data_IF_713149758234
#
_entry.id   IF_713149758234
#
_cell.length_a   1.000
_cell.length_b   1.000
_cell.length_c   1.000
_cell.angle_alpha   90.00
_cell.angle_beta   90.00
_cell.angle_gamma   90.00
#
_symmetry.space_group_name_H-M   'P 1'
#
loop_
_entity.id
_entity.type
_entity.pdbx_description
1 polymer ?
#
# COMPACT_ATOMS: atom_id res chain seq x y z
N UNK A 1 17.01 -1.83 11.60
CA UNK A 1 16.22 -0.38 10.98
C UNK A 1 14.98 -1.22 11.45
N UNK A 2 13.76 -0.66 12.02
CA UNK A 2 12.70 -1.21 12.36
C UNK A 2 11.72 -1.13 10.76
N UNK A 3 10.67 -2.05 10.77
CA UNK A 3 10.03 -2.50 10.06
C UNK A 3 8.41 -2.85 10.29
N UNK A 4 7.52 -1.61 9.97
CA UNK A 4 5.95 -2.32 9.89
C UNK A 4 5.66 -3.44 9.33
N UNK A 5 4.92 -4.61 9.81
CA UNK A 5 4.67 -5.63 9.37
C UNK A 5 3.16 -6.08 9.32
N UNK A 6 2.32 -6.45 8.19
CA UNK A 6 1.09 -6.66 8.28
C UNK A 6 0.77 -7.92 7.43
N UNK A 7 0.11 -8.90 7.90
CA UNK A 7 -0.66 -9.71 7.18
C UNK A 7 -2.11 -10.00 7.03
N UNK A 8 -2.77 -9.58 5.61
CA UNK A 8 -3.95 -10.08 5.28
C UNK A 8 -4.16 -10.75 4.77
N UNK A 9 -5.32 -11.76 4.44
CA UNK A 9 -5.61 -12.88 3.35
C UNK A 9 -7.04 -12.53 3.10
N UNK A 10 -7.37 -12.44 1.97
CA UNK A 10 -8.22 -11.99 1.01
C UNK A 10 -9.41 -13.35 0.65
N UNK A 11 -10.49 -13.69 -0.02
CA UNK A 11 -11.56 -14.71 -0.58
C UNK A 11 -11.45 -13.92 -1.77
N UNK A 12 -12.30 -14.78 -2.62
CA UNK A 12 -13.13 -14.82 -4.04
C UNK A 12 -12.07 -14.12 -4.58
N UNK A 13 -10.75 -13.69 -4.38
CA UNK A 13 -10.32 -13.05 -5.79
C UNK A 13 -9.10 -13.99 -5.84
N UNK A 14 -8.00 -13.24 -6.78
CA UNK A 14 -7.16 -14.18 -7.29
C UNK A 14 -5.87 -13.20 -7.15
N UNK A 15 -4.24 -13.64 -7.04
CA UNK A 15 -3.47 -13.93 -7.08
C UNK A 15 -3.26 -12.43 -7.90
N UNK A 16 -3.82 -12.43 -9.40
CA UNK A 16 -3.77 -11.74 -10.30
C UNK A 16 -4.36 -9.96 -10.25
N UNK A 17 -5.77 -10.76 -9.72
CA UNK A 17 -6.37 -9.33 -9.56
C UNK A 17 -5.58 -8.59 -8.16
N UNK A 18 -5.22 -8.94 -7.38
CA UNK A 18 -4.74 -8.30 -6.36
C UNK A 18 -3.37 -7.54 -6.50
N UNK A 19 -2.39 -8.32 -7.48
CA UNK A 19 -1.04 -7.53 -8.26
C UNK A 19 -1.71 -6.70 -9.13
N UNK A 20 -2.74 -6.61 -9.55
CA UNK A 20 -3.00 -5.65 -10.49
C UNK A 20 -4.01 -4.18 -9.66
N UNK A 21 -4.77 -4.42 -8.39
CA UNK A 21 -4.68 -3.46 -7.72
C UNK A 21 -3.75 -2.88 -6.64
N UNK A 22 -2.49 -3.34 -6.75
CA UNK A 22 -1.18 -2.86 -6.49
C UNK A 22 -0.57 -2.34 -7.32
N UNK A 23 -0.67 -2.41 -8.79
CA UNK A 23 0.13 -2.01 -10.04
C UNK A 23 -0.32 -0.98 -11.02
N UNK A 24 -1.71 -0.53 -10.81
CA UNK A 24 -2.55 -0.09 -11.75
C UNK A 24 -3.01 1.41 -10.80
N UNK A 25 -3.18 2.34 -11.82
CA UNK A 25 -3.54 3.58 -11.28
C UNK A 25 -5.06 3.43 -10.60
N UNK A 26 -6.38 2.59 -11.36
CA UNK A 26 -7.52 2.83 -10.94
C UNK A 26 -7.23 2.03 -9.39
N UNK A 27 -6.86 0.71 -9.77
CA UNK A 27 -6.66 0.02 -8.93
C UNK A 27 -6.20 0.53 -7.25
N UNK A 28 -4.65 1.23 -7.30
CA UNK A 28 -5.07 2.30 -6.32
C UNK A 28 -5.46 3.24 -5.94
N UNK A 29 -6.03 3.35 -6.87
CA UNK A 29 -7.38 4.83 -6.49
C UNK A 29 -8.40 4.34 -5.59
N UNK A 30 -8.55 3.12 -5.96
CA UNK A 30 -10.02 2.21 -5.20
C UNK A 30 -9.61 1.69 -3.88
N UNK A 31 -8.33 1.64 -3.27
CA UNK A 31 -8.00 1.45 -1.76
C UNK A 31 -7.29 2.32 -1.19
N UNK A 32 -6.27 2.82 -1.96
CA UNK A 32 -5.46 3.57 -0.96
C UNK A 32 -6.00 5.42 -0.72
N UNK A 33 -5.37 6.21 -2.42
CA UNK A 33 -6.24 7.26 -2.33
C UNK A 33 -6.65 7.62 -3.63
N UNK A 34 -8.09 8.08 -3.90
CA UNK A 34 -8.86 8.57 -4.96
C UNK A 34 -8.05 9.40 -5.93
N UNK A 35 -6.72 9.92 -5.78
CA UNK A 35 -6.20 11.21 -5.82
C UNK A 35 -4.80 10.45 -6.30
N UNK A 36 -4.83 9.72 -7.53
CA UNK A 36 -3.32 8.60 -7.96
C UNK A 36 -3.02 9.11 -8.69
N UNK A 37 -1.95 9.25 -9.23
CA UNK A 37 -1.19 10.14 -10.49
C UNK A 37 -0.30 9.78 -10.97
N UNK A 38 -0.25 8.78 -12.11
CA UNK A 38 0.49 7.78 -12.64
C UNK A 38 0.56 6.90 -12.50
N UNK A 39 1.37 5.87 -12.69
CA UNK A 39 1.32 4.22 -13.35
C UNK A 39 2.12 3.62 -12.51
N UNK A 40 1.94 2.17 -11.98
CA UNK A 40 2.90 1.56 -10.92
C UNK A 40 3.26 0.03 -11.85
N UNK A 41 2.91 0.07 -12.78
CA UNK A 41 2.90 -1.70 -13.85
C UNK A 41 4.31 -2.19 -14.48
N UNK A 42 5.06 -1.01 -14.03
CA UNK A 42 6.77 -1.21 -14.98
C UNK A 42 7.75 -0.58 -13.79
N UNK A 43 8.77 -1.29 -13.85
CA UNK A 43 10.14 -1.44 -13.17
C UNK A 43 10.42 0.06 -13.57
N UNK A 44 10.97 1.09 -12.24
CA UNK A 44 11.67 2.33 -13.06
C UNK A 44 10.26 3.58 -12.76
N UNK A 45 8.52 3.20 -12.95
CA UNK A 45 7.62 3.95 -13.16
C UNK A 45 7.86 4.86 -11.70
N UNK A 46 7.49 6.07 -11.64
CA UNK A 46 6.96 6.73 -9.94
C UNK A 46 5.56 7.27 -10.54
N UNK A 47 5.01 6.70 -9.39
CA UNK A 47 3.62 7.38 -9.11
C UNK A 47 3.36 8.23 -7.59
N UNK A 48 2.20 9.08 -7.56
CA UNK A 48 2.31 10.20 -6.96
C UNK A 48 0.90 9.90 -5.92
N UNK A 49 0.73 9.79 -5.28
CA UNK A 49 -0.39 9.62 -4.00
C UNK A 49 -0.80 11.29 -3.34
N UNK A 50 -1.84 11.51 -3.14
CA UNK A 50 -2.13 12.82 -2.70
C UNK A 50 -3.53 12.89 -1.83
N UNK A 51 -3.13 13.22 -0.56
CA UNK A 51 -3.72 13.01 0.61
C UNK A 51 -4.01 14.51 1.35
N UNK A 52 -4.64 15.37 0.66
CA UNK A 52 -4.99 16.73 0.84
C UNK A 52 -3.72 17.25 0.43
N UNK A 53 -3.53 18.12 1.50
CA UNK A 53 -2.09 19.25 1.80
C UNK A 53 -0.77 18.19 1.54
N UNK A 54 -0.96 16.58 1.55
CA UNK A 54 0.29 16.18 1.48
C UNK A 54 0.47 15.08 0.37
N UNK A 55 1.54 14.43 0.15
CA UNK A 55 2.03 13.94 -1.29
C UNK A 55 2.68 12.89 -1.01
N UNK A 56 2.85 11.54 -1.53
CA UNK A 56 3.69 10.46 -1.49
C UNK A 56 4.13 10.52 -2.63
N UNK A 57 5.33 10.33 -3.01
CA UNK A 57 6.13 9.62 -4.53
C UNK A 57 6.56 8.14 -4.37
N UNK A 58 6.48 7.50 -4.92
CA UNK A 58 7.35 6.38 -4.81
C UNK A 58 7.74 5.92 -6.41
N UNK A 59 8.99 5.12 -6.58
CA UNK A 59 9.26 4.50 -7.40
C UNK A 59 9.11 3.44 -7.56
N UNK A 60 8.79 2.44 -8.72
CA UNK A 60 8.63 0.79 -8.30
C UNK A 60 10.04 0.24 -8.89
N UNK A 61 10.42 -0.25 -7.66
CA UNK A 61 11.78 -1.10 -7.74
C UNK A 61 11.51 -2.49 -8.55
N UNK A 62 10.75 -2.94 -8.04
CA UNK A 62 10.80 -4.81 -8.50
C UNK A 62 9.42 -4.78 -8.50
N UNK A 63 9.17 -5.25 -10.02
CA UNK A 63 7.67 -6.47 -10.29
C UNK A 63 7.79 -7.65 -10.57
N UNK A 64 7.26 -8.73 -9.80
CA UNK A 64 6.86 -10.29 -10.22
C UNK A 64 5.84 -10.86 -9.96
N UNK A 65 5.29 -10.84 -11.13
CA UNK A 65 3.65 -10.71 -11.84
C UNK A 65 3.01 -12.17 -10.38
N UNK A 66 2.27 -11.68 -10.37
CA UNK A 66 1.29 -11.84 -9.18
C UNK A 66 2.07 -12.37 -8.01
N UNK A 67 2.98 -12.09 -7.80
CA UNK A 67 3.89 -12.69 -6.47
C UNK A 67 4.48 -11.47 -5.50
N UNK A 68 5.07 -10.42 -6.12
CA UNK A 68 5.55 -9.18 -5.63
C UNK A 68 5.86 -8.00 -6.28
N UNK A 69 5.50 -7.12 -5.47
CA UNK A 69 5.65 -5.50 -6.19
C UNK A 69 6.54 -4.62 -4.68
N UNK A 70 7.59 -3.78 -5.01
CA UNK A 70 8.35 -3.54 -4.32
C UNK A 70 8.73 -1.96 -4.91
N UNK A 71 8.53 -1.13 -3.82
CA UNK A 71 8.39 0.71 -4.02
C UNK A 71 9.54 0.85 -3.18
N UNK A 72 10.16 1.94 -3.58
CA UNK A 72 11.49 3.05 -2.71
C UNK A 72 10.29 4.22 -2.70
N UNK A 73 9.94 4.98 -1.27
CA UNK A 73 9.52 6.45 -1.43
C UNK A 73 10.31 7.54 -1.33
N UNK A 74 10.55 8.07 -2.50
CA UNK A 74 11.31 8.89 -3.19
C UNK A 74 10.71 10.36 -2.69
N UNK A 75 9.30 10.78 -2.02
CA UNK A 75 9.15 12.09 -1.86
C UNK A 75 7.74 11.75 -0.96
N UNK A 76 8.22 12.66 0.09
CA UNK A 76 6.82 12.27 1.29
C UNK A 76 7.13 13.09 2.38
N UNK A 77 6.88 12.59 3.64
CA UNK A 77 7.08 12.88 4.84
C UNK A 77 8.63 12.61 5.45
N UNK A 78 9.48 13.26 6.06
CA UNK A 78 10.73 12.87 6.32
C UNK A 78 11.15 11.62 6.88
N UNK A 79 10.12 11.09 7.83
CA UNK A 79 10.46 9.85 7.88
C UNK A 79 10.18 8.48 7.01
N UNK A 80 9.97 8.92 5.75
CA UNK A 80 9.20 7.90 4.81
C UNK A 80 10.80 8.35 3.47
N UNK A 81 11.28 9.12 3.63
CA UNK A 81 12.42 8.90 3.03
C UNK A 81 13.32 8.17 2.62
N UNK A 82 13.51 7.48 1.41
CA UNK A 82 14.11 6.35 1.16
C UNK A 82 14.08 5.21 1.96
N UNK A 83 12.63 5.15 2.11
CA UNK A 83 11.86 3.40 3.01
C UNK A 83 11.48 3.20 2.05
N UNK A 84 11.09 1.66 2.24
CA UNK A 84 10.95 0.60 0.81
C UNK A 84 9.78 0.12 1.55
N UNK A 85 8.59 0.41 0.40
CA UNK A 85 7.05 -0.82 0.78
C UNK A 85 7.42 -1.99 0.25
N UNK A 86 6.91 -3.05 0.37
CA UNK A 86 6.72 -4.66 0.08
C UNK A 86 5.89 -5.39 -0.02
N UNK A 87 5.09 -5.87 -0.71
CA UNK A 87 3.70 -6.54 -0.89
C UNK A 87 4.20 -7.89 -1.76
N UNK A 88 4.19 -9.32 -0.82
CA UNK A 88 4.27 -9.75 -0.79
C UNK A 88 3.04 -10.97 -0.98
N UNK A 89 2.82 -11.80 -2.19
CA UNK A 89 1.28 -12.78 -2.45
C UNK A 89 1.73 -13.91 -2.17
N UNK A 90 1.17 -14.51 -1.90
CA UNK A 90 1.29 -16.25 -1.79
C UNK A 90 -0.28 -16.70 -1.88
N UNK A 91 -0.79 -17.87 -2.06
CA UNK A 91 -1.71 -18.62 -2.25
C UNK A 91 -1.91 -19.74 -0.60
N UNK A 92 -2.62 -19.60 0.07
CA UNK A 92 -2.76 -20.46 1.05
C UNK A 92 -4.05 -21.13 1.27
N UNK A 93 -4.41 -22.12 0.83
CA UNK A 93 -5.58 -22.45 1.32
C UNK A 93 -6.60 -21.96 0.24
N UNK A 94 -8.13 -21.33 0.72
CA UNK A 94 -8.94 -20.53 -0.48
C UNK A 94 -8.74 -19.20 0.03
N UNK A 95 -7.17 -18.67 0.54
CA UNK A 95 -6.52 -17.29 0.59
C UNK A 95 -5.59 -17.17 -0.37
N UNK A 96 -5.87 -16.01 -1.20
CA UNK A 96 -4.59 -14.90 -1.09
C UNK A 96 -4.27 -14.12 -0.11
N UNK A 97 -2.86 -14.25 0.39
CA UNK A 97 -2.15 -13.63 1.69
C UNK A 97 -1.14 -12.82 0.73
N UNK A 98 -1.61 -11.91 1.65
CA UNK A 98 -0.66 -10.47 1.09
C UNK A 98 0.17 -10.20 2.78
N UNK A 99 1.54 -10.84 2.23
CA UNK A 99 2.18 -9.92 3.17
C UNK A 99 3.33 -9.00 3.02
N UNK A 100 2.71 -7.73 3.97
CA UNK A 100 3.09 -6.16 3.76
C UNK A 100 4.35 -5.48 4.71
N UNK A 101 4.96 -4.69 4.04
CA UNK A 101 6.09 -4.62 4.65
C UNK A 101 6.47 -3.35 4.58
N UNK A 102 6.55 -1.95 5.14
CA UNK A 102 7.10 -0.84 5.07
C UNK A 102 8.33 -0.82 5.90
N UNK A 103 9.33 -1.05 5.30
CA UNK A 103 11.02 -1.29 5.64
C UNK A 103 11.74 0.17 5.89
N UNK A 104 12.45 0.03 6.65
CA UNK A 104 14.20 0.93 6.81
C UNK A 104 14.22 2.12 7.01
N UNK A 105 12.72 2.00 8.28
CA UNK A 105 12.56 3.46 8.92
C UNK A 105 14.03 3.61 9.75
N UNK A 106 14.23 4.49 10.01
CA UNK A 106 15.32 5.63 11.11
C UNK A 106 15.24 4.86 12.15
N UNK A 107 13.95 5.08 12.50
CA UNK A 107 14.22 4.62 14.62
C UNK A 107 12.55 4.72 14.70
N UNK A 108 11.79 3.84 15.39
CA UNK A 108 10.47 3.65 16.19
C UNK A 108 10.27 5.08 16.36
N UNK A 109 9.79 5.96 15.72
CA UNK A 109 9.43 7.32 16.07
C UNK A 109 7.56 7.42 16.48
N UNK A 110 7.03 8.40 16.54
CA UNK A 110 5.68 8.26 17.23
C UNK A 110 4.79 7.69 15.70
N UNK A 111 5.53 8.99 14.89
CA UNK A 111 4.71 8.54 13.40
C UNK A 111 4.61 7.07 12.70
N UNK A 112 5.45 6.18 13.11
CA UNK A 112 5.64 4.87 13.08
C UNK A 112 4.09 4.29 13.79
N UNK A 113 3.84 4.67 14.97
CA UNK A 113 2.65 4.56 15.68
C UNK A 113 1.87 4.61 14.94
N UNK A 114 1.17 5.69 14.65
CA UNK A 114 0.35 6.10 13.55
C UNK A 114 0.49 5.38 12.28
N UNK A 115 1.49 5.60 11.78
CA UNK A 115 1.33 4.64 10.31
C UNK A 115 1.38 3.31 10.01
N UNK A 116 1.37 2.72 11.16
CA UNK A 116 1.38 0.87 11.28
C UNK A 116 -0.29 1.26 11.04
N UNK A 117 -1.44 1.91 12.11
CA UNK A 117 -2.45 1.71 12.15
C UNK A 117 -3.36 1.81 10.73
N UNK A 118 -2.45 3.44 9.85
CA UNK A 118 -3.06 3.64 8.68
C UNK A 118 -2.79 2.73 7.82
N UNK A 119 -1.53 1.64 7.84
CA UNK A 119 -1.83 0.89 6.49
C UNK A 119 -2.72 0.16 6.77
N UNK A 120 -3.02 -0.50 8.61
CA UNK A 120 -3.74 -1.52 8.93
C UNK A 120 -5.18 -1.27 8.04
N UNK A 121 -5.53 -0.13 8.28
CA UNK A 121 -6.76 0.67 8.07
C UNK A 121 -7.01 0.30 5.84
N UNK A 122 -5.78 1.12 5.27
CA UNK A 122 -5.69 1.05 3.93
C UNK A 122 -5.63 -0.71 3.52
N UNK A 123 -4.95 -1.32 4.06
CA UNK A 123 -4.40 -2.78 3.45
C UNK A 123 -6.24 -3.68 3.85
N UNK A 124 -7.07 -3.26 4.84
CA UNK A 124 -8.42 -3.84 4.93
C UNK A 124 -9.04 -3.10 4.15
N UNK A 125 -9.11 -1.56 3.67
CA UNK A 125 -9.82 -1.55 2.34
C UNK A 125 -9.42 -1.98 0.96
N UNK A 126 -7.98 -2.58 0.75
CA UNK A 126 -7.65 -3.57 0.08
C UNK A 126 -8.74 -4.33 0.04
N UNK A 127 -8.82 -5.14 0.73
CA UNK A 127 -9.25 -6.26 1.04
C UNK A 127 -10.34 -6.10 0.93
N UNK A 128 -11.21 -5.27 1.53
CA UNK A 128 -12.51 -4.88 0.73
C UNK A 128 -12.86 -4.55 -0.85
N UNK A 129 -12.01 -3.35 -1.36
CA UNK A 129 -12.20 -3.55 -3.08
C UNK A 129 -12.40 -5.35 -3.19
N UNK A 130 -11.09 -5.73 -3.20
CA UNK A 130 -11.03 -7.30 -4.10
C UNK A 130 -12.22 -7.81 -3.60
N UNK A 131 -12.69 -7.98 -2.16
CA UNK A 131 -13.81 -9.14 -2.37
C UNK A 131 -15.30 -8.40 -2.39
N UNK A 132 -15.43 -7.18 -2.57
CA UNK A 132 -16.68 -6.65 -2.95
C UNK A 132 -16.85 -5.89 -3.95
N UNK A 133 -15.58 -5.30 -4.28
CA UNK A 133 -15.84 -4.36 -5.47
C UNK A 133 -15.76 -2.80 -4.87
N UNK A 134 -15.68 -2.30 -3.86
CA UNK A 134 -15.81 -1.31 -3.14
C UNK A 134 -15.05 -1.23 -1.58
N UNK A 135 -13.72 -0.30 -2.06
CA UNK A 135 -12.80 -0.26 -1.08
C UNK A 135 -13.49 0.98 -0.59
N UNK A 136 -12.08 1.70 0.74
CA UNK A 136 -12.36 2.95 1.56
C UNK A 136 -11.10 3.70 1.08
N UNK A 137 -11.15 4.36 0.53
CA UNK A 137 -9.32 5.01 -0.10
C UNK A 137 -9.83 6.57 0.39
N UNK A 138 -8.36 6.81 0.82
CA UNK A 138 -8.55 8.61 1.60
C UNK A 138 -9.54 9.24 0.18
N UNK A 139 -10.47 9.91 0.58
CA UNK A 139 -10.35 10.77 2.09
C UNK A 139 -11.55 10.12 2.21
N UNK A 140 -12.21 8.79 2.33
CA UNK A 140 -13.09 7.74 3.17
C UNK A 140 -12.47 6.73 4.49
N UNK A 141 -11.53 7.04 4.38
CA UNK A 141 -10.91 6.27 5.23
C UNK A 141 -11.11 6.14 6.52
N UNK A 142 -11.01 5.58 7.68
CA UNK A 142 -11.19 6.01 9.22
C UNK A 142 -9.91 6.59 9.39
N UNK A 143 -10.59 7.48 10.04
CA UNK A 143 -9.77 8.78 10.61
C UNK A 143 -9.56 7.66 12.58
N UNK A 144 -8.16 7.76 12.74
CA UNK A 144 -7.58 7.01 13.79
C UNK A 144 -7.28 8.07 14.74
N UNK A 145 -6.63 8.76 14.47
CA UNK A 145 -6.22 9.88 15.60
C UNK A 145 -6.21 11.61 15.58
N UNK A 146 -5.66 12.39 15.67
CA UNK A 146 -5.48 13.62 16.01
C UNK A 146 -4.76 13.94 14.72
N UNK A 147 -4.17 13.13 14.19
CA UNK A 147 -3.34 13.21 12.53
C UNK A 147 -3.89 12.69 11.27
N UNK A 148 -5.14 12.37 11.27
CA UNK A 148 -6.11 11.80 10.74
C UNK A 148 -6.46 10.44 10.84
#
# INVERSE_FOLDING_TARGET
MPDILHRIGMRNTTSLKVYQALSSQIGLSCWWTSDTLGTADQEGQSIRFNFGNEAITIRVLELSPNRHVLWEVTDGPAEWYGTKISFVLKEEEDFVILLFKHMDWQAPVDFMYHCSTKWAIFLMSLKQYLETGTGAPYPKDQKIDNWN
#
